data_IF_078302865270
#
_entry.id   IF_078302865270
#
_cell.length_a   1.000
_cell.length_b   1.000
_cell.length_c   1.000
_cell.angle_alpha   90.00
_cell.angle_beta   90.00
_cell.angle_gamma   90.00
#
_symmetry.space_group_name_H-M   'P 1'
#
loop_
_entity.id
_entity.type
_entity.pdbx_description
1 polymer ?
#
# COMPACT_ATOMS: atom_id res chain seq x y z
N UNK A 1 -11.03 -19.99 -25.47
CA UNK A 1 -11.79 -19.70 -23.85
C UNK A 1 -13.06 -20.20 -24.22
N UNK A 2 -14.25 -20.76 -23.68
CA UNK A 2 -15.32 -20.68 -23.18
C UNK A 2 -15.75 -19.11 -22.61
N UNK A 3 -17.01 -18.70 -23.07
CA UNK A 3 -17.36 -17.87 -22.60
C UNK A 3 -17.26 -17.44 -20.90
N UNK A 4 -17.66 -18.58 -19.80
CA UNK A 4 -17.41 -18.76 -18.17
C UNK A 4 -16.38 -18.69 -18.48
N UNK A 5 -15.12 -19.48 -19.11
CA UNK A 5 -13.80 -18.90 -18.47
C UNK A 5 -13.30 -17.47 -19.12
N UNK A 6 -13.78 -17.19 -19.89
CA UNK A 6 -13.61 -15.05 -19.52
C UNK A 6 -14.36 -14.95 -18.62
N UNK A 7 -15.79 -14.88 -18.33
CA UNK A 7 -16.01 -14.20 -17.24
C UNK A 7 -15.12 -14.57 -15.94
N UNK A 8 -14.86 -15.86 -15.77
CA UNK A 8 -13.85 -15.95 -14.66
C UNK A 8 -12.76 -15.48 -14.77
N UNK A 9 -12.00 -15.26 -15.72
CA UNK A 9 -10.76 -13.97 -15.37
C UNK A 9 -10.97 -12.96 -15.54
N UNK A 10 -12.67 -12.69 -15.73
CA UNK A 10 -12.09 -11.08 -15.51
C UNK A 10 -12.60 -10.94 -14.00
N UNK A 11 -13.15 -12.28 -13.71
CA UNK A 11 -13.46 -11.79 -11.99
C UNK A 11 -12.37 -12.13 -11.36
N UNK A 12 -11.44 -13.24 -11.33
CA UNK A 12 -10.05 -12.91 -10.76
C UNK A 12 -9.32 -11.91 -11.11
N UNK A 13 -9.24 -11.45 -12.18
CA UNK A 13 -8.71 -10.07 -12.44
C UNK A 13 -9.07 -9.21 -11.85
N UNK A 14 -10.63 -8.69 -11.44
CA UNK A 14 -10.99 -7.88 -10.58
C UNK A 14 -10.65 -8.24 -9.13
N UNK A 15 -10.62 -9.28 -8.63
CA UNK A 15 -10.36 -9.64 -7.17
C UNK A 15 -9.19 -8.86 -6.92
N UNK A 16 -8.33 -9.44 -7.68
CA UNK A 16 -6.71 -9.15 -7.68
C UNK A 16 -6.51 -7.39 -7.76
N UNK A 17 -7.29 -6.85 -8.19
CA UNK A 17 -7.01 -5.06 -8.22
C UNK A 17 -7.66 -4.67 -7.27
N UNK A 18 -8.86 -5.14 -6.58
CA UNK A 18 -9.36 -5.07 -4.71
C UNK A 18 -8.66 -5.42 -4.46
N UNK A 19 -7.93 -6.40 -3.96
CA UNK A 19 -6.61 -6.63 -2.85
C UNK A 19 -5.80 -5.87 -3.06
N UNK A 20 -4.86 -5.15 -4.18
CA UNK A 20 -4.35 -4.17 -4.20
C UNK A 20 -4.39 -2.89 -3.44
N UNK A 21 -6.11 -2.40 -3.82
CA UNK A 21 -6.75 -1.60 -3.49
C UNK A 21 -7.16 -1.65 -2.37
N UNK A 22 -7.49 -2.27 -1.70
CA UNK A 22 -7.43 -2.42 -0.06
C UNK A 22 -6.49 -2.36 0.84
N UNK A 23 -5.13 -3.38 -0.15
CA UNK A 23 -4.05 -3.41 0.27
C UNK A 23 -3.79 -1.82 1.42
N UNK A 24 -3.57 -0.99 -0.18
CA UNK A 24 -3.03 0.50 0.42
C UNK A 24 -3.77 1.39 0.91
N UNK A 25 -5.48 0.75 1.08
CA UNK A 25 -6.29 1.90 2.10
C UNK A 25 -5.99 1.43 3.63
N UNK A 26 -5.62 0.28 3.70
CA UNK A 26 -4.93 -0.62 4.95
C UNK A 26 -3.90 0.79 5.72
N UNK A 27 -2.64 0.78 5.00
CA UNK A 27 -1.55 1.17 5.05
C UNK A 27 -1.97 2.94 4.93
N UNK A 28 -2.84 3.26 4.15
CA UNK A 28 -3.31 4.66 4.68
C UNK A 28 -4.23 5.22 5.44
N UNK A 29 -4.86 4.06 6.16
CA UNK A 29 -6.17 4.31 7.22
C UNK A 29 -5.26 3.26 8.95
N UNK A 30 -4.10 2.91 8.56
CA UNK A 30 -3.41 2.06 9.76
C UNK A 30 -4.42 0.79 9.92
N UNK A 31 -5.02 0.10 9.26
CA UNK A 31 -5.93 -0.89 9.02
C UNK A 31 -4.82 -1.84 8.79
N UNK A 32 -3.96 -2.50 9.90
CA UNK A 32 -3.14 -3.45 9.78
C UNK A 32 -3.62 -5.11 9.08
N UNK A 33 -5.11 -5.22 9.67
CA UNK A 33 -5.89 -6.03 9.35
C UNK A 33 -6.02 -6.35 8.41
N UNK A 34 -6.58 -5.12 7.71
CA UNK A 34 -6.96 -5.00 6.46
C UNK A 34 -5.71 -5.21 5.27
N UNK A 35 -4.22 -4.95 5.81
CA UNK A 35 -3.24 -4.89 5.15
C UNK A 35 -2.81 -6.79 5.43
N UNK A 36 -2.88 -7.12 6.42
CA UNK A 36 -2.96 -8.21 6.42
C UNK A 36 -3.57 -9.27 5.68
N UNK A 37 -5.08 -9.35 5.68
CA UNK A 37 -5.85 -9.96 4.83
C UNK A 37 -5.27 -9.74 3.58
N UNK A 38 -4.96 -9.20 3.04
CA UNK A 38 -4.39 -9.06 1.50
C UNK A 38 -3.26 -10.51 1.01
N UNK A 39 -2.65 -10.31 2.05
CA UNK A 39 -1.67 -11.72 1.99
C UNK A 39 -1.90 -13.45 2.54
N UNK A 40 -1.57 -14.05 1.75
CA UNK A 40 -1.24 -15.62 2.69
C UNK A 40 -0.43 -15.51 3.68
N UNK A 41 -0.59 -16.34 4.71
CA UNK A 41 0.08 -16.68 6.23
C UNK A 41 1.49 -16.32 5.80
N UNK A 42 1.90 -17.17 4.52
CA UNK A 42 3.41 -17.37 4.62
C UNK A 42 3.98 -16.37 3.13
N UNK A 43 3.14 -15.52 3.82
CA UNK A 43 3.49 -14.60 2.16
C UNK A 43 4.82 -13.49 2.31
N UNK A 44 5.31 -12.87 1.57
CA UNK A 44 6.60 -12.43 1.88
C UNK A 44 6.54 -10.77 0.90
N UNK A 45 7.22 -10.30 1.72
CA UNK A 45 7.30 -8.33 1.26
C UNK A 45 8.19 -8.06 1.52
N UNK A 46 8.79 -7.67 0.06
CA UNK A 46 10.02 -7.00 -0.43
C UNK A 46 9.88 -5.99 -0.76
N UNK A 47 9.82 -4.99 0.33
CA UNK A 47 9.66 -3.48 0.54
C UNK A 47 11.33 -2.85 0.66
N UNK A 48 12.29 -3.52 -0.23
CA UNK A 48 13.46 -2.75 -0.40
C UNK A 48 14.21 -2.62 1.43
N UNK A 49 14.07 -1.86 2.32
CA UNK A 49 14.67 -1.66 3.80
C UNK A 49 13.84 -2.57 4.40
N UNK A 50 13.21 -2.98 4.05
CA UNK A 50 12.15 -4.60 4.96
C UNK A 50 11.62 -5.48 3.70
N UNK A 51 12.69 -6.70 4.02
CA UNK A 51 12.49 -8.13 3.33
C UNK A 51 12.57 -8.93 4.39
N UNK A 52 10.92 -9.71 3.95
CA UNK A 52 10.75 -11.00 5.10
C UNK A 52 9.12 -10.96 4.88
N UNK A 53 8.66 -11.55 6.40
CA UNK A 53 7.58 -12.19 6.55
C UNK A 53 6.40 -11.31 6.73
N UNK A 54 4.88 -11.84 6.55
CA UNK A 54 3.52 -10.42 6.80
C UNK A 54 3.86 -9.71 8.15
N UNK A 55 4.37 -10.86 9.25
CA UNK A 55 3.88 -10.19 10.40
C UNK A 55 5.21 -9.07 10.59
N UNK A 56 6.56 -9.33 10.59
CA UNK A 56 7.63 -8.56 10.83
C UNK A 56 7.17 -7.47 9.56
N UNK A 57 6.27 -7.31 8.39
CA UNK A 57 5.91 -6.46 7.55
C UNK A 57 5.34 -5.28 8.15
N UNK A 58 4.37 -6.07 8.76
CA UNK A 58 3.19 -5.08 9.15
C UNK A 58 3.61 -4.53 10.81
N UNK A 59 4.87 -4.70 11.46
CA UNK A 59 5.35 -4.16 12.46
C UNK A 59 6.14 -3.17 12.17
N UNK A 60 7.12 -3.73 11.25
CA UNK A 60 7.95 -2.18 10.53
C UNK A 60 6.99 -1.11 10.15
N UNK A 61 6.13 -1.63 9.39
CA UNK A 61 4.91 0.02 8.81
C UNK A 61 4.17 0.01 9.88
N UNK A 62 4.26 -0.39 11.24
CA UNK A 62 3.21 0.27 12.11
C UNK A 62 4.38 1.18 12.91
N UNK A 63 5.42 1.04 13.16
CA UNK A 63 6.85 1.87 13.69
C UNK A 63 6.66 2.99 12.73
N UNK A 64 7.17 2.66 11.46
CA UNK A 64 6.82 3.71 10.09
C UNK A 64 5.93 4.63 10.52
N UNK A 65 4.72 4.44 10.07
CA UNK A 65 3.36 5.00 10.32
C UNK A 65 3.17 5.78 11.37
N UNK A 66 3.86 5.37 12.46
CA UNK A 66 3.37 6.49 13.74
C UNK A 66 3.48 7.66 13.67
N UNK A 67 4.38 8.16 12.74
CA UNK A 67 5.35 9.71 12.66
C UNK A 67 4.28 10.23 11.17
N UNK A 68 3.92 9.54 10.06
CA UNK A 68 2.79 10.26 9.06
C UNK A 68 1.78 10.52 9.69
N UNK A 69 1.83 11.69 8.94
CA UNK A 69 0.18 12.68 9.96
C UNK A 69 -0.48 12.45 8.35
N UNK A 70 -0.13 11.91 7.13
CA UNK A 70 -1.17 11.46 6.22
C UNK A 70 -0.82 10.71 5.26
N UNK A 71 -1.54 9.77 4.45
CA UNK A 71 -0.64 8.92 3.69
C UNK A 71 -2.12 9.13 3.00
N UNK A 72 -1.28 8.85 1.10
CA UNK A 72 -2.24 8.43 0.01
C UNK A 72 -1.72 7.39 -0.55
N UNK A 73 -2.30 6.37 -0.81
CA UNK A 73 -1.55 5.90 -2.48
C UNK A 73 -2.76 5.74 -3.34
N UNK A 74 -2.40 6.15 -5.09
CA UNK A 74 -2.93 6.50 -6.20
C UNK A 74 -2.50 5.33 -6.84
N UNK A 75 -3.06 3.94 -7.46
CA UNK A 75 -2.70 2.86 -7.70
C UNK A 75 -3.06 3.18 -9.12
N UNK A 76 -2.48 2.39 -10.18
CA UNK A 76 -2.51 2.55 -11.40
C UNK A 76 -2.13 2.34 -12.63
N UNK A 77 -2.42 1.77 -13.91
CA UNK A 77 -1.96 0.64 -14.66
C UNK A 77 -1.57 -0.69 -14.21
N UNK A 78 -2.66 -1.43 -13.78
CA UNK A 78 -2.63 -2.37 -13.12
C UNK A 78 -2.94 -3.51 -14.36
N UNK A 79 -1.87 -4.05 -14.72
CA UNK A 79 -1.58 -5.62 -15.38
C UNK A 79 -1.73 -6.51 -14.33
N UNK A 80 -2.64 -7.67 -14.82
CA UNK A 80 -2.85 -8.59 -14.23
C UNK A 80 -2.75 -10.10 -15.47
N UNK A 81 -1.36 -10.94 -15.19
CA UNK A 81 -1.76 -12.13 -15.99
C UNK A 81 -2.19 -13.15 -15.19
N UNK A 82 -2.93 -13.86 -15.29
CA UNK A 82 -3.46 -15.37 -14.79
C UNK A 82 -3.48 -16.46 -15.38
N UNK A 83 -2.61 -17.48 -14.57
CA UNK A 83 -2.50 -19.17 -14.95
C UNK A 83 -2.83 -20.08 -13.92
N UNK A 84 -4.37 -20.61 -14.24
CA UNK A 84 -4.58 -21.15 -13.15
C UNK A 84 -5.10 -20.55 -12.04
N UNK A 85 -4.42 -20.93 -10.65
CA UNK A 85 -4.22 -20.67 -9.45
C UNK A 85 -3.70 -19.46 -8.96
N UNK A 86 -2.56 -19.20 -10.11
CA UNK A 86 -1.76 -18.19 -9.94
C UNK A 86 -1.67 -17.02 -10.73
N UNK A 87 -1.48 -16.10 -10.04
CA UNK A 87 -1.61 -14.50 -11.30
C UNK A 87 -0.31 -14.17 -10.98
N UNK A 88 0.47 -13.29 -11.89
CA UNK A 88 1.30 -12.17 -11.58
C UNK A 88 0.72 -10.47 -12.24
N UNK A 89 1.21 -9.94 -11.32
CA UNK A 89 0.28 -8.47 -11.02
C UNK A 89 1.24 -7.60 -11.36
N UNK A 90 1.58 -6.25 -12.10
CA UNK A 90 2.22 -5.28 -12.27
C UNK A 90 0.93 -4.03 -11.81
N UNK A 91 1.30 -2.87 -10.54
CA UNK A 91 0.55 -1.77 -10.69
C UNK A 91 1.82 -0.73 -10.03
N UNK A 92 1.46 0.75 -10.72
CA UNK A 92 1.90 1.50 -10.54
C UNK A 92 1.14 2.26 -9.29
N UNK A 93 2.74 2.81 -8.19
CA UNK A 93 2.05 3.53 -7.68
C UNK A 93 2.20 5.00 -7.13
N UNK A 94 1.76 5.90 -6.74
CA UNK A 94 2.08 6.99 -6.55
C UNK A 94 1.60 7.58 -4.99
N UNK A 95 2.67 7.45 -3.82
CA UNK A 95 2.35 7.67 -2.85
C UNK A 95 2.70 9.27 -2.67
N UNK A 96 1.64 9.89 -1.70
CA UNK A 96 1.72 11.23 -1.08
C UNK A 96 1.52 10.81 0.20
N UNK A 97 2.60 11.22 1.48
CA UNK A 97 2.87 11.74 2.59
C UNK A 97 3.46 12.43 3.22
N UNK A 98 2.49 13.06 4.32
CA UNK A 98 3.62 14.10 5.08
C UNK A 98 4.03 13.22 6.27
N UNK A 99 5.17 13.65 6.58
CA UNK A 99 5.23 13.20 7.40
C UNK A 99 6.28 13.90 8.60
N UNK A 100 6.26 13.48 9.85
CA UNK A 100 6.61 14.51 10.75
C UNK A 100 8.43 14.45 10.79
N UNK A 101 8.46 15.49 10.93
CA UNK A 101 10.36 15.87 10.92
C UNK A 101 11.22 15.11 11.96
N UNK A 102 10.36 14.64 13.17
CA UNK A 102 10.99 13.63 13.96
C UNK A 102 11.23 11.99 13.46
N UNK A 103 11.02 11.83 11.86
CA UNK A 103 10.46 10.62 11.41
C UNK A 103 11.86 9.62 10.97
N UNK A 104 12.66 9.19 11.81
CA UNK A 104 14.20 8.34 11.55
C UNK A 104 13.75 7.35 11.06
N UNK A 105 12.58 6.82 10.83
CA UNK A 105 12.49 5.40 9.63
C UNK A 105 12.10 5.90 8.58
N UNK A 106 11.31 7.14 8.81
CA UNK A 106 10.91 7.42 6.79
C UNK A 106 12.00 7.83 5.98
N UNK A 107 12.98 8.94 6.81
CA UNK A 107 14.21 9.31 6.01
C UNK A 107 15.06 8.07 5.98
N UNK A 108 15.35 6.58 6.84
CA UNK A 108 16.44 6.02 7.01
C UNK A 108 15.91 5.20 5.49
N UNK A 109 14.66 4.97 4.90
CA UNK A 109 14.15 4.75 3.39
C UNK A 109 14.76 5.01 2.75
N UNK A 110 15.44 5.99 2.16
CA UNK A 110 15.55 6.97 1.36
C UNK A 110 17.52 7.56 1.41
N UNK A 111 18.42 6.90 2.18
CA UNK A 111 19.20 7.34 2.39
C UNK A 111 20.24 8.65 1.12
N UNK A 112 20.56 9.44 2.13
CA UNK A 112 21.14 10.54 1.71
C UNK A 112 19.85 11.57 1.68
N UNK A 113 18.77 11.92 2.56
CA UNK A 113 18.06 12.82 2.32
C UNK A 113 18.43 13.32 4.01
N UNK A 114 19.07 14.63 3.23
CA UNK A 114 19.22 15.99 4.31
C UNK A 114 17.47 16.22 4.83
N UNK A 115 17.65 16.52 5.82
CA UNK A 115 16.76 16.79 6.83
C UNK A 115 17.03 17.70 7.87
N UNK A 116 16.21 19.21 7.92
CA UNK A 116 16.67 19.94 9.20
C UNK A 116 15.63 19.89 10.21
N UNK A 117 14.77 18.55 10.74
CA UNK A 117 14.05 18.46 11.63
C UNK A 117 12.82 19.05 11.25
N UNK A 118 12.17 19.72 10.14
CA UNK A 118 11.17 20.19 9.89
C UNK A 118 10.13 19.15 9.29
N UNK A 119 8.66 19.23 9.55
CA UNK A 119 7.83 18.28 8.63
C UNK A 119 7.67 18.36 7.08
N UNK A 120 8.18 16.96 6.60
CA UNK A 120 8.07 17.00 5.59
C UNK A 120 6.90 16.60 4.26
N UNK A 121 6.11 17.22 3.53
CA UNK A 121 5.43 15.92 2.08
C UNK A 121 6.42 15.28 1.16
N UNK A 122 6.63 14.08 1.42
CA UNK A 122 7.01 12.84 0.79
C UNK A 122 5.85 12.82 -0.16
N UNK A 123 6.37 12.57 -1.94
CA UNK A 123 6.02 11.92 -3.28
C UNK A 123 6.90 11.41 -3.19
N UNK A 124 6.20 9.54 -3.42
CA UNK A 124 6.81 7.99 -3.47
C UNK A 124 6.35 7.32 -4.71
N UNK A 125 7.38 7.34 -5.90
CA UNK A 125 6.51 6.19 -7.22
C UNK A 125 7.35 5.33 -7.52
N UNK A 126 6.68 4.18 -7.71
CA UNK A 126 7.31 3.24 -8.42
C UNK A 126 6.36 2.54 -8.73
N UNK A 127 6.65 0.80 -8.70
CA UNK A 127 5.74 0.17 -9.02
C UNK A 127 5.13 -1.48 -7.92
N UNK A 128 4.67 -2.02 -7.72
CA UNK A 128 4.20 -3.43 -6.61
C UNK A 128 4.28 -4.70 -7.72
N UNK A 129 5.19 -5.36 -7.67
CA UNK A 129 5.22 -6.51 -8.49
C UNK A 129 4.70 -7.80 -7.59
N UNK A 130 3.74 -8.31 -8.05
CA UNK A 130 2.70 -9.21 -7.24
C UNK A 130 2.99 -10.39 -7.74
N UNK A 131 3.03 -11.35 -6.83
CA UNK A 131 2.70 -12.84 -7.28
C UNK A 131 1.50 -13.29 -6.00
N UNK A 132 0.08 -13.41 -6.88
CA UNK A 132 -0.96 -13.77 -6.99
C UNK A 132 -1.02 -15.58 -6.46
N UNK A 133 -1.43 -16.03 -5.49
CA UNK A 133 -2.10 -17.52 -5.16
C UNK A 133 -3.81 -17.34 -4.94
N UNK A 134 -4.18 -18.51 -5.51
CA UNK A 134 -5.71 -18.55 -4.92
C UNK A 134 -5.44 -20.62 -4.79
N UNK A 135 -5.38 -20.69 -3.38
CA UNK A 135 -4.80 -22.26 -2.69
C UNK A 135 -6.21 -22.98 -2.70
N UNK A 136 -7.07 -22.29 -2.75
CA UNK A 136 -8.37 -23.15 -2.65
C UNK A 136 -9.64 -23.14 -3.98
N UNK A 137 -10.34 -24.20 -4.25
CA UNK A 137 -11.53 -24.17 -5.49
C UNK A 137 -11.93 -22.74 -4.67
N UNK A 138 -12.44 -22.22 -5.60
CA UNK A 138 -13.32 -20.74 -5.18
C UNK A 138 -12.63 -20.16 -3.91
N UNK A 139 -11.54 -20.54 -3.04
CA UNK A 139 -11.07 -19.23 -2.31
C UNK A 139 -10.74 -17.79 -2.94
N UNK A 140 -10.12 -17.06 -2.50
CA UNK A 140 -9.94 -15.76 -2.70
C UNK A 140 -8.17 -15.82 -2.52
N UNK A 141 -8.10 -14.93 -4.02
CA UNK A 141 -7.07 -14.31 -4.23
C UNK A 141 -6.17 -13.44 -3.19
N UNK A 142 -4.96 -13.89 -2.86
CA UNK A 142 -3.82 -13.24 -2.06
C UNK A 142 -2.62 -13.52 -2.44
N UNK A 143 -2.12 -12.10 -2.05
CA UNK A 143 -0.81 -12.33 -2.51
C UNK A 143 0.62 -13.41 -1.47
N UNK A 144 1.15 -14.03 -2.39
CA UNK A 144 1.97 -14.59 -2.13
C UNK A 144 3.32 -13.86 -1.69
N UNK A 145 3.60 -13.50 -2.82
CA UNK A 145 5.04 -12.43 -2.72
C UNK A 145 4.61 -10.80 -3.32
N UNK A 146 5.22 -10.50 -2.60
CA UNK A 146 5.39 -8.70 -3.05
C UNK A 146 6.42 -8.67 -3.14
N UNK A 147 7.31 -7.79 -4.82
CA UNK A 147 8.33 -6.76 -4.35
C UNK A 147 8.14 -5.31 -4.89
N UNK A 148 8.55 -4.61 -4.36
CA UNK A 148 8.21 -3.00 -4.25
C UNK A 148 9.19 -2.51 -5.07
N UNK A 149 8.95 -2.14 -6.20
CA UNK A 149 10.43 -1.11 -7.03
C UNK A 149 10.24 0.06 -6.78
N UNK A 150 10.36 1.20 -6.07
CA UNK A 150 10.57 2.30 -6.08
C UNK A 150 11.61 3.17 -7.34
N UNK A 151 10.99 3.77 -7.91
CA UNK A 151 11.41 4.41 -8.71
C UNK A 151 12.01 6.05 -8.16
N UNK A 152 11.39 6.70 -8.19
CA UNK A 152 12.06 8.00 -7.39
C UNK A 152 11.10 8.44 -6.43
N UNK A 153 11.43 9.19 -5.20
CA UNK A 153 11.08 9.84 -4.20
C UNK A 153 11.47 11.00 -3.99
N UNK A 154 10.83 12.61 -3.94
CA UNK A 154 10.73 13.62 -3.19
C UNK A 154 10.60 14.34 -2.20
N UNK A 155 11.19 14.52 -1.26
CA UNK A 155 10.84 15.37 0.02
C UNK A 155 10.95 16.97 0.11
N UNK A 156 9.93 17.57 -0.01
CA UNK A 156 9.78 19.33 0.17
C UNK A 156 9.36 19.34 1.42
N UNK A 157 10.24 20.76 2.20
CA UNK A 157 9.76 20.82 3.50
C UNK A 157 8.22 21.35 3.51
N UNK A 158 7.64 21.21 4.39
CA UNK A 158 6.16 21.72 5.08
C UNK A 158 6.58 23.17 5.12
N UNK A 159 5.84 24.19 4.66
CA UNK A 159 6.49 25.96 4.35
C UNK A 159 4.84 26.14 5.43
N UNK A 160 3.51 25.75 4.75
CA UNK A 160 2.10 26.16 5.57
C UNK A 160 1.12 25.23 5.25
N UNK A 161 0.51 24.48 6.35
CA UNK A 161 -0.64 24.27 6.25
C UNK A 161 -2.22 24.63 6.17
N UNK A 162 -2.95 25.09 5.19
CA UNK A 162 -4.27 25.61 5.34
C UNK A 162 -4.91 24.83 6.08
N UNK A 163 -5.53 25.62 7.41
CA UNK A 163 -6.83 24.76 7.98
C UNK A 163 -7.69 24.05 7.55
N UNK A 164 -8.19 22.87 7.21
CA UNK A 164 -8.97 22.45 6.63
C UNK A 164 -10.42 22.13 7.65
N UNK A 165 -11.67 23.58 8.05
CA UNK A 165 -12.42 24.37 9.04
C UNK A 165 -13.49 24.35 9.08
N UNK A 166 -13.83 24.85 7.31
CA UNK A 166 -15.25 24.97 7.14
C UNK A 166 -16.27 24.19 7.25
N UNK A 167 -16.61 22.88 7.88
CA UNK A 167 -17.14 21.95 8.41
C UNK A 167 -16.57 20.97 7.13
N UNK A 168 -15.45 20.41 6.53
CA UNK A 168 -14.97 19.21 6.23
C UNK A 168 -15.09 18.16 6.89
N UNK A 169 -15.52 16.61 6.88
CA UNK A 169 -15.22 15.89 7.64
C UNK A 169 -13.48 15.67 7.46
N UNK A 170 -12.63 15.60 8.50
CA UNK A 170 -11.30 15.91 8.36
C UNK A 170 -10.98 13.96 8.31
N UNK A 171 -9.78 13.90 7.35
CA UNK A 171 -9.33 12.66 7.03
C UNK A 171 -8.89 11.77 8.18
N UNK A 172 -8.73 10.86 8.46
CA UNK A 172 -8.17 9.97 9.80
C UNK A 172 -7.71 8.82 9.24
N UNK A 173 -6.49 8.53 9.58
CA UNK A 173 -5.52 7.38 9.86
C UNK A 173 -6.03 6.49 10.70
N UNK A 174 -7.42 5.78 11.23
CA UNK A 174 -7.83 4.62 11.78
C UNK A 174 -9.06 4.27 11.64
N UNK A 175 -9.66 3.65 12.28
CA UNK A 175 -10.80 2.96 12.65
C UNK A 175 -12.15 3.97 12.55
N UNK A 176 -11.49 5.15 12.47
CA UNK A 176 -12.95 6.55 12.85
C UNK A 176 -12.90 7.32 10.92
N UNK A 177 -11.83 7.26 10.67
CA UNK A 177 -12.18 7.85 9.08
C UNK A 177 -13.41 7.11 8.65
N UNK A 178 -13.94 8.28 8.46
CA UNK A 178 -15.31 8.22 7.57
C UNK A 178 -16.02 6.84 6.66
N UNK A 179 -14.63 6.70 5.81
CA UNK A 179 -15.08 5.01 5.53
C UNK A 179 -15.30 4.16 5.94
N UNK A 180 -15.47 3.66 7.29
CA UNK A 180 -15.80 3.19 8.48
C UNK A 180 -17.31 3.23 8.71
N UNK A 181 -17.90 4.31 8.51
CA UNK A 181 -19.22 4.78 8.68
C UNK A 181 -20.23 4.67 8.13
N UNK A 182 -20.64 3.29 8.28
CA UNK A 182 -21.40 2.59 7.04
C UNK A 182 -22.83 2.13 7.85
#
# INVERSE_FOLDING_TARGET
MSTNNRVQLLLDKDEIRDRIYSFCRGVDRRDWNLVRSAYHADGIDDHGPYNGDVDGMIAWMTERHATVKSSMHHIGNVLVEVDGDVAYAESYYLAYQRIDGSSSLSFAMFPGTEHDGSDVNMRAQGRYIDRFERRSAGGPWKIAHRTVVADAAQFEPTTHDMPIDVGWNSARRDRTDAVYNR
#
